data_IF_588841810975
#
_entry.id   IF_588841810975
#
_cell.length_a   1.000
_cell.length_b   1.000
_cell.length_c   1.000
_cell.angle_alpha   90.00
_cell.angle_beta   90.00
_cell.angle_gamma   90.00
#
_symmetry.space_group_name_H-M   'P 1'
#
loop_
_entity.id
_entity.type
_entity.pdbx_description
1 polymer ?
#
# COMPACT_ATOMS: atom_id res chain seq x y z
N UNK A 1 -35.79 1.11 1.84
CA UNK A 1 -35.55 1.87 2.97
C UNK A 1 -33.72 1.65 2.60
N UNK A 2 -33.23 2.53 3.10
CA UNK A 2 -31.61 3.10 2.69
C UNK A 2 -30.89 3.34 3.73
N UNK A 3 -29.42 2.97 3.93
CA UNK A 3 -28.62 3.83 4.88
C UNK A 3 -27.32 4.11 4.28
N UNK A 4 -26.29 5.37 4.55
CA UNK A 4 -25.28 5.81 4.08
C UNK A 4 -24.51 5.64 5.44
N UNK A 5 -23.42 4.84 5.92
CA UNK A 5 -22.62 4.70 6.48
C UNK A 5 -21.40 5.15 6.64
N UNK A 6 -20.74 6.21 7.53
CA UNK A 6 -19.40 6.59 7.54
C UNK A 6 -18.47 6.07 8.62
N UNK A 7 -16.96 5.36 8.12
CA UNK A 7 -16.31 4.96 9.34
C UNK A 7 -15.10 5.75 9.07
N UNK A 8 -14.41 6.54 9.88
CA UNK A 8 -13.16 6.91 10.44
C UNK A 8 -12.70 6.48 11.11
N UNK A 9 -10.87 6.59 11.08
CA UNK A 9 -10.15 6.06 11.83
C UNK A 9 -8.68 6.01 11.91
N UNK A 10 -7.53 6.12 12.17
CA UNK A 10 -6.20 6.03 11.94
C UNK A 10 -5.64 4.81 11.79
N UNK A 11 -6.26 3.65 11.78
CA UNK A 11 -6.12 2.48 11.60
C UNK A 11 -6.86 1.29 10.15
N UNK A 12 -6.35 0.56 9.79
CA UNK A 12 -6.46 0.02 8.59
C UNK A 12 -7.55 -1.18 9.28
N UNK A 13 -8.19 -0.82 10.64
CA UNK A 13 -9.87 -1.64 10.83
C UNK A 13 -10.39 -0.86 11.55
N UNK A 14 -10.98 -0.24 10.53
CA UNK A 14 -12.44 0.34 11.17
C UNK A 14 -13.66 -0.65 12.08
N UNK A 15 -13.90 -0.28 13.15
CA UNK A 15 -14.83 -0.82 13.78
C UNK A 15 -16.23 0.45 14.18
N UNK A 16 -17.18 -0.22 13.87
CA UNK A 16 -18.56 0.55 14.29
C UNK A 16 -19.32 -0.08 15.56
N UNK A 17 -20.08 0.67 16.20
CA UNK A 17 -21.37 -0.45 16.71
C UNK A 17 -22.35 0.44 16.90
N UNK A 18 -23.67 -0.18 16.43
CA UNK A 18 -25.13 0.53 16.49
C UNK A 18 -25.69 0.47 17.48
N UNK A 19 -26.46 1.14 18.22
CA UNK A 19 -27.07 1.10 19.39
C UNK A 19 -27.97 2.05 19.34
N UNK A 20 -29.46 2.04 18.77
CA UNK A 20 -29.91 0.51 18.76
C UNK A 20 -29.31 0.00 17.22
N UNK A 21 -29.70 -1.42 17.06
CA UNK A 21 -29.21 -2.25 16.36
C UNK A 21 -29.94 -1.57 14.98
N UNK A 22 -29.11 -2.01 13.76
CA UNK A 22 -29.82 -1.81 12.31
C UNK A 22 -30.75 -2.79 11.85
N UNK A 23 -32.33 -2.81 12.29
CA UNK A 23 -33.14 -4.08 11.69
C UNK A 23 -32.96 -3.81 10.36
N UNK A 24 -33.27 -4.92 9.57
CA UNK A 24 -32.79 -5.31 8.11
C UNK A 24 -34.27 -6.13 7.95
N UNK A 25 -35.17 -6.19 9.02
CA UNK A 25 -36.78 -6.79 8.87
C UNK A 25 -36.58 -7.99 7.65
N UNK A 26 -35.78 -9.10 8.09
CA UNK A 26 -35.66 -10.37 6.84
C UNK A 26 -36.06 -10.05 5.21
N UNK A 27 -35.74 -8.62 5.03
CA UNK A 27 -35.57 -8.36 3.50
C UNK A 27 -34.30 -8.77 3.15
N UNK A 28 -34.04 -8.79 1.52
CA UNK A 28 -32.44 -9.25 1.37
C UNK A 28 -32.15 -7.80 0.79
N UNK A 29 -31.06 -7.23 1.61
CA UNK A 29 -30.04 -5.92 1.79
C UNK A 29 -28.92 -6.43 1.37
N UNK A 30 -28.30 -4.93 0.47
CA UNK A 30 -27.20 -5.40 -0.10
C UNK A 30 -26.07 -3.67 0.30
N UNK A 31 -24.79 -4.11 0.16
CA UNK A 31 -24.22 -3.13 0.84
C UNK A 31 -22.82 -2.96 -0.29
N UNK A 32 -23.02 -1.73 -0.76
CA UNK A 32 -21.58 -1.57 -1.39
C UNK A 32 -20.68 -0.06 -1.29
N UNK A 33 -19.03 -0.14 -1.22
CA UNK A 33 -18.54 0.87 -1.34
C UNK A 33 -19.31 2.09 -1.85
N UNK A 34 -19.24 3.80 -1.43
CA UNK A 34 -19.41 5.04 -2.03
C UNK A 34 -18.11 5.39 -2.23
N UNK A 35 -16.94 5.13 -1.72
CA UNK A 35 -16.21 6.26 -1.21
C UNK A 35 -15.46 5.77 -0.07
N UNK A 36 -13.72 6.03 -0.38
CA UNK A 36 -12.91 5.57 0.29
C UNK A 36 -11.77 6.85 0.23
N UNK A 37 -11.32 7.06 0.88
CA UNK A 37 -9.99 8.53 1.18
C UNK A 37 -9.00 8.35 2.25
N UNK A 38 -7.86 8.35 2.00
CA UNK A 38 -6.62 8.23 2.99
C UNK A 38 -5.24 9.16 2.32
N UNK A 39 -4.29 9.21 3.12
CA UNK A 39 -2.85 9.44 2.53
C UNK A 39 -2.23 8.64 2.10
N UNK A 40 -1.82 8.57 0.89
CA UNK A 40 -0.98 7.62 0.32
C UNK A 40 0.87 7.55 1.38
N UNK A 41 0.70 6.90 2.32
CA UNK A 41 1.76 7.12 3.47
C UNK A 41 1.76 5.33 3.36
N UNK A 42 1.86 4.87 2.38
CA UNK A 42 2.48 3.24 2.70
C UNK A 42 4.27 3.24 2.60
N UNK A 43 4.67 3.07 3.54
CA UNK A 43 5.91 2.79 3.78
C UNK A 43 6.94 1.60 2.76
N UNK A 44 7.56 2.18 1.97
CA UNK A 44 8.20 1.26 0.86
C UNK A 44 10.01 1.21 1.53
N UNK A 45 10.14 2.13 2.53
CA UNK A 45 11.50 1.73 3.31
C UNK A 45 11.29 1.38 4.54
N UNK A 46 11.61 0.46 5.53
CA UNK A 46 11.33 0.15 6.83
C UNK A 46 12.68 -0.83 7.21
N UNK A 47 12.57 -0.70 8.62
CA UNK A 47 13.69 -0.78 9.52
C UNK A 47 14.36 -2.34 8.74
N UNK A 48 13.64 -2.65 8.03
CA UNK A 48 14.29 -4.42 7.52
C UNK A 48 14.93 -3.91 6.46
N UNK A 49 14.68 -3.05 5.48
CA UNK A 49 15.36 -2.71 4.27
C UNK A 49 15.35 -1.09 3.54
N UNK A 50 16.42 -0.87 5.08
CA UNK A 50 16.70 0.56 5.20
C UNK A 50 18.46 0.55 4.41
N UNK A 51 19.08 -0.09 4.66
CA UNK A 51 20.34 -0.03 5.12
C UNK A 51 21.43 0.01 3.57
N UNK A 52 22.27 1.05 3.02
CA UNK A 52 22.74 1.37 1.92
C UNK A 52 24.35 1.52 2.33
N UNK A 53 25.35 0.16 2.18
CA UNK A 53 26.68 0.58 2.28
C UNK A 53 27.50 0.76 0.99
N UNK A 54 28.14 2.00 1.08
CA UNK A 54 29.09 2.59 0.15
C UNK A 54 30.44 2.40 0.65
N UNK A 55 30.99 2.33 0.04
CA UNK A 55 32.46 1.97 0.29
C UNK A 55 32.65 1.13 1.69
N UNK A 56 33.43 1.90 2.93
CA UNK A 56 33.33 2.09 4.28
C UNK A 56 31.58 2.45 4.91
N UNK A 57 31.26 3.15 4.41
CA UNK A 57 30.34 4.10 5.02
C UNK A 57 28.62 3.35 4.80
N UNK A 58 28.38 3.07 6.04
CA UNK A 58 27.10 2.83 6.04
C UNK A 58 25.72 4.04 6.01
N UNK A 59 24.88 4.13 5.37
CA UNK A 59 23.80 5.04 5.34
C UNK A 59 22.08 4.66 5.77
N UNK A 60 21.93 4.88 6.56
CA UNK A 60 20.34 4.74 6.82
C UNK A 60 19.32 5.12 6.62
N UNK A 61 18.82 5.23 5.97
CA UNK A 61 17.34 5.74 5.28
C UNK A 61 16.34 5.61 6.48
N UNK A 62 15.46 6.61 6.48
CA UNK A 62 14.42 6.63 7.22
C UNK A 62 13.90 5.75 6.95
N UNK A 63 12.72 4.93 7.64
CA UNK A 63 11.25 4.36 7.23
C UNK A 63 10.60 5.83 6.56
N UNK A 64 9.62 5.39 5.70
CA UNK A 64 9.27 6.20 4.96
C UNK A 64 8.80 5.60 3.39
N UNK A 65 7.96 6.39 2.62
CA UNK A 65 7.11 6.21 1.02
C UNK A 65 8.68 6.62 0.24
N UNK A 66 8.94 6.35 -0.42
CA UNK A 66 9.64 6.98 -1.54
C UNK A 66 9.74 6.28 -2.69
N UNK A 67 9.95 7.32 -3.77
CA UNK A 67 10.25 7.39 -4.61
C UNK A 67 12.22 7.07 -5.15
N UNK A 68 12.14 5.84 -6.33
CA UNK A 68 13.78 6.02 -6.55
C UNK A 68 14.14 7.56 -6.33
N UNK A 69 13.86 8.40 -7.25
CA UNK A 69 14.98 9.60 -7.15
C UNK A 69 14.68 10.45 -5.71
N UNK A 70 13.84 10.10 -4.92
CA UNK A 70 13.95 10.78 -3.35
C UNK A 70 15.32 10.07 -2.50
N UNK A 71 15.57 8.14 -3.01
CA UNK A 71 16.70 7.81 -2.61
C UNK A 71 18.18 8.13 -2.98
N UNK A 72 17.77 8.45 -4.54
CA UNK A 72 19.29 8.83 -5.17
C UNK A 72 19.46 10.18 -4.09
N UNK A 73 18.20 11.33 -3.82
CA UNK A 73 18.71 12.46 -3.66
C UNK A 73 19.27 12.28 -1.64
N UNK A 74 18.40 11.44 -1.18
CA UNK A 74 19.07 11.04 0.12
C UNK A 74 19.98 10.86 0.25
N UNK A 75 20.45 9.78 -0.08
CA UNK A 75 21.97 9.26 -0.67
C UNK A 75 23.10 10.04 -0.65
N UNK A 76 22.66 10.83 -1.90
CA UNK A 76 23.54 11.99 -1.98
C UNK A 76 24.31 12.75 -1.00
N UNK A 77 22.99 13.63 -0.53
CA UNK A 77 23.08 14.34 1.18
C UNK A 77 24.27 13.74 1.82
N UNK A 78 24.00 12.84 2.35
CA UNK A 78 24.60 12.01 3.07
C UNK A 78 25.89 11.69 2.63
N UNK A 79 26.95 11.56 1.25
CA UNK A 79 27.98 11.50 0.96
C UNK A 79 28.36 12.97 0.85
N UNK A 80 30.43 12.65 1.53
CA UNK A 80 31.19 13.59 1.49
C UNK A 80 31.29 14.34 -0.09
N UNK A 81 31.10 15.17 -0.41
CA UNK A 81 31.30 15.78 -1.47
C UNK A 81 32.63 16.59 -1.97
N UNK A 82 33.13 16.85 -0.80
CA UNK A 82 34.82 17.43 -1.03
C UNK A 82 35.60 16.57 -1.57
N UNK A 83 35.49 14.94 -0.90
CA UNK A 83 35.85 13.66 -1.48
C UNK A 83 35.43 13.22 -3.06
N UNK A 84 34.40 13.99 -3.53
CA UNK A 84 34.33 13.70 -4.81
C UNK A 84 33.31 12.64 -5.01
N UNK A 85 32.48 12.53 -3.99
CA UNK A 85 31.92 10.78 -3.67
C UNK A 85 30.71 11.11 -4.06
N UNK A 86 29.88 10.25 -4.92
CA UNK A 86 28.66 10.07 -5.65
C UNK A 86 27.87 8.55 -6.04
N UNK A 87 26.60 8.87 -6.21
CA UNK A 87 25.83 7.57 -6.67
C UNK A 87 25.04 8.43 -7.63
N UNK A 88 24.33 7.49 -8.73
CA UNK A 88 23.50 8.13 -9.55
C UNK A 88 22.89 7.13 -9.56
N UNK A 89 22.13 6.82 -8.93
CA UNK A 89 20.53 6.13 -9.35
C UNK A 89 19.23 6.56 -9.75
N UNK A 90 18.93 5.61 -10.70
CA UNK A 90 17.67 6.11 -11.73
C UNK A 90 17.00 4.74 -12.19
N UNK A 91 15.57 4.90 -12.32
CA UNK A 91 14.82 3.75 -12.39
C UNK A 91 14.55 3.81 -14.57
N UNK A 92 14.85 2.72 -14.74
CA UNK A 92 14.67 2.83 -16.08
C UNK A 92 13.52 2.20 -16.57
N UNK A 93 12.66 2.92 -16.63
CA UNK A 93 11.13 2.60 -16.80
C UNK A 93 10.81 1.81 -17.84
N UNK A 94 11.34 1.57 -19.11
CA UNK A 94 11.38 0.33 -20.19
C UNK A 94 11.34 -0.88 -19.33
N UNK A 95 12.62 -1.01 -18.81
CA UNK A 95 12.84 -2.42 -18.42
C UNK A 95 11.95 -2.71 -16.89
N UNK A 96 11.45 -1.49 -16.49
CA UNK A 96 11.30 -1.41 -14.78
C UNK A 96 12.42 -1.68 -13.49
N UNK A 97 13.82 -1.87 -14.17
CA UNK A 97 14.80 -1.96 -13.04
C UNK A 97 15.24 -0.88 -12.80
N UNK A 98 16.20 -0.85 -12.14
CA UNK A 98 17.26 0.13 -11.56
C UNK A 98 18.44 0.24 -12.26
N UNK A 99 19.02 1.63 -12.45
CA UNK A 99 20.55 1.65 -12.84
C UNK A 99 21.14 2.37 -11.63
N UNK A 100 22.28 1.87 -11.28
CA UNK A 100 23.26 2.47 -10.23
C UNK A 100 24.96 2.30 -10.79
N UNK A 101 25.24 3.65 -10.77
CA UNK A 101 26.51 3.61 -10.76
C UNK A 101 27.22 4.58 -9.86
N UNK A 102 28.43 4.83 -9.07
CA UNK A 102 28.54 5.03 -8.04
C UNK A 102 30.59 4.73 -8.25
N UNK A 103 31.12 5.93 -7.50
CA UNK A 103 32.50 6.14 -7.36
C UNK A 103 32.95 5.15 -6.21
N UNK A 104 32.47 4.48 -5.26
CA UNK A 104 32.84 3.76 -4.69
C UNK A 104 32.40 2.26 -4.79
N UNK A 105 32.91 0.74 -4.25
CA UNK A 105 32.15 -0.15 -4.14
C UNK A 105 30.69 0.30 -3.49
N UNK A 106 29.50 -0.82 -3.78
CA UNK A 106 28.26 -0.91 -2.83
C UNK A 106 28.07 -2.14 -2.78
N UNK A 107 27.80 -2.41 -1.11
CA UNK A 107 27.44 -3.90 -0.94
C UNK A 107 26.03 -4.19 -0.55
N UNK A 108 25.50 -4.52 -1.33
CA UNK A 108 24.09 -5.27 -0.74
C UNK A 108 24.37 -6.88 -0.51
N UNK A 109 25.37 -7.11 0.41
CA UNK A 109 24.96 -8.56 0.73
C UNK A 109 24.94 -8.70 2.37
N UNK A 110 25.14 -7.01 2.79
CA UNK A 110 24.58 -6.91 4.60
C UNK A 110 23.14 -6.98 4.43
N UNK A 111 23.06 -7.30 5.82
CA UNK A 111 21.43 -7.25 6.92
C UNK A 111 20.57 -5.94 6.62
N UNK A 112 20.15 -6.22 6.11
CA UNK A 112 18.22 -4.60 6.07
C UNK A 112 18.85 -4.18 4.82
N UNK A 113 19.80 -4.35 3.87
CA UNK A 113 20.33 -3.93 2.53
C UNK A 113 18.78 -3.36 1.72
N UNK A 114 19.15 -2.28 1.39
CA UNK A 114 17.49 -1.82 0.53
C UNK A 114 18.18 -2.34 -0.99
N UNK A 115 19.29 -3.01 -1.35
CA UNK A 115 19.50 -3.95 -2.56
C UNK A 115 17.94 -4.71 -3.15
N UNK A 116 17.69 -5.44 -2.31
CA UNK A 116 16.31 -5.79 -3.02
C UNK A 116 14.97 -5.07 -3.46
N UNK A 117 14.69 -4.01 -2.45
CA UNK A 117 13.79 -2.76 -3.17
C UNK A 117 14.25 -2.20 -4.26
N UNK A 118 15.69 -2.14 -4.61
CA UNK A 118 15.87 -1.60 -6.32
C UNK A 118 16.14 -2.46 -6.58
N UNK A 119 16.03 -3.71 -6.44
CA UNK A 119 15.67 -5.11 -7.55
C UNK A 119 17.10 -5.48 -7.46
N UNK A 120 17.74 -5.14 -6.84
CA UNK A 120 19.74 -6.25 -6.96
C UNK A 120 19.02 -7.06 -5.97
N UNK A 121 20.23 -8.55 -6.51
CA UNK A 121 20.75 -9.01 -5.37
C UNK A 121 21.65 -8.85 -4.12
N UNK A 122 21.70 -9.92 -3.38
CA UNK A 122 22.85 -9.89 -2.60
C UNK A 122 24.30 -10.33 -3.10
N UNK A 123 24.79 -9.01 -3.66
CA UNK A 123 26.41 -8.81 -3.80
C UNK A 123 26.91 -7.60 -3.98
N UNK A 124 27.87 -7.49 -4.04
CA UNK A 124 28.99 -6.37 -4.20
C UNK A 124 29.02 -5.83 -5.89
N UNK A 125 28.61 -4.61 -5.74
CA UNK A 125 28.43 -3.47 -7.06
C UNK A 125 30.20 -2.87 -6.81
N UNK A 126 31.13 -3.18 -8.28
CA UNK A 126 32.28 -2.70 -8.32
C UNK A 126 31.96 -1.40 -8.42
N UNK A 127 32.88 -0.37 -8.10
CA UNK A 127 33.31 1.16 -8.27
C UNK A 127 33.39 1.47 -9.62
N UNK A 128 32.87 2.86 -10.12
CA UNK A 128 32.92 3.70 -11.53
C UNK A 128 32.21 2.64 -12.70
N UNK A 129 31.29 1.73 -11.97
CA UNK A 129 31.06 0.55 -13.23
C UNK A 129 29.51 0.92 -13.02
N UNK A 130 28.64 1.24 -14.22
CA UNK A 130 27.20 0.77 -14.58
C UNK A 130 26.64 -0.23 -14.26
N UNK A 131 25.65 -0.37 -13.29
CA UNK A 131 25.27 -1.59 -12.76
C UNK A 131 23.57 -1.19 -12.69
N UNK A 132 23.18 -2.45 -13.70
CA UNK A 132 21.65 -2.92 -13.87
C UNK A 132 21.18 -3.46 -12.66
N UNK A 133 19.88 -3.54 -12.35
CA UNK A 133 19.32 -4.26 -10.99
C UNK A 133 18.50 -5.98 -12.14
N UNK A 134 19.08 -7.00 -11.63
CA UNK A 134 18.52 -7.79 -11.77
C UNK A 134 17.02 -8.62 -12.06
N UNK A 135 16.41 -7.78 -11.11
CA UNK A 135 14.92 -7.80 -10.69
C UNK A 135 14.67 -6.53 -11.34
N UNK A 136 12.86 -6.36 -11.31
CA UNK A 136 12.24 -4.86 -11.16
C UNK A 136 12.63 -4.28 -9.97
N UNK A 137 12.30 -3.57 -9.85
CA UNK A 137 12.11 -2.11 -8.68
C UNK A 137 10.89 -2.50 -8.21
N UNK A 138 10.96 -2.64 -7.18
CA UNK A 138 9.83 -3.01 -5.64
C UNK A 138 9.37 -1.87 -5.27
N UNK A 139 9.14 -0.76 -5.61
CA UNK A 139 8.83 1.09 -4.44
C UNK A 139 7.76 0.73 -4.10
N UNK A 140 6.70 0.11 -5.57
CA UNK A 140 5.19 -0.14 -4.61
C UNK A 140 4.81 -1.56 -3.75
N UNK A 141 5.23 -1.14 -2.73
CA UNK A 141 5.06 -2.34 -1.93
C UNK A 141 3.42 -2.69 -2.18
N UNK A 142 2.42 -2.16 -2.92
CA UNK A 142 0.80 -2.58 -2.52
C UNK A 142 0.73 -2.82 -4.21
N UNK A 143 0.13 -3.23 -4.48
CA UNK A 143 -0.58 -3.75 -6.17
C UNK A 143 -1.89 -3.61 -6.20
N UNK A 144 -3.02 -4.07 -4.64
CA UNK A 144 -3.62 -3.35 -4.75
C UNK A 144 -4.02 -3.25 -3.16
N UNK A 145 -4.94 -2.54 -2.95
CA UNK A 145 -5.97 -2.08 -1.74
C UNK A 145 -7.64 -2.94 -2.17
N UNK A 146 -7.60 -3.72 -0.89
CA UNK A 146 -9.16 -4.40 -0.62
C UNK A 146 -9.67 -3.79 0.48
N UNK A 147 -10.89 -3.52 0.30
CA UNK A 147 -11.93 -2.95 1.20
C UNK A 147 -12.73 -4.49 1.63
N UNK A 148 -12.61 -5.00 2.93
CA UNK A 148 -13.44 -6.05 3.42
C UNK A 148 -14.60 -5.65 4.31
N UNK A 149 -15.52 -6.08 4.23
CA UNK A 149 -16.59 -5.55 5.18
C UNK A 149 -17.06 -7.29 5.67
N UNK A 150 -16.93 -7.22 7.36
CA UNK A 150 -17.48 -8.35 8.27
C UNK A 150 -18.64 -8.47 7.90
N UNK A 151 -19.72 -7.74 7.23
CA UNK A 151 -21.12 -8.78 6.86
C UNK A 151 -21.07 -9.19 5.48
N UNK A 152 -20.84 -8.50 4.84
CA UNK A 152 -21.00 -8.93 3.30
C UNK A 152 -20.20 -10.44 2.85
N UNK A 153 -21.06 -11.25 2.08
CA UNK A 153 -20.74 -12.28 1.39
C UNK A 153 -20.81 -12.14 -0.30
N UNK A 154 -20.31 -13.22 -0.83
CA UNK A 154 -20.75 -13.47 -2.54
C UNK A 154 -19.37 -12.98 -3.48
N UNK A 155 -18.35 -12.47 -2.31
CA UNK A 155 -17.13 -12.11 -3.21
C UNK A 155 -16.24 -14.07 -2.62
N UNK A 156 -15.09 -13.79 -3.91
CA UNK A 156 -14.39 -14.88 -4.18
C UNK A 156 -12.74 -14.30 -4.27
N UNK A 157 -11.56 -14.77 -3.70
CA UNK A 157 -10.56 -14.67 -4.36
C UNK A 157 -9.84 -15.98 -4.89
N UNK A 158 -9.13 -16.07 -6.19
CA UNK A 158 -9.26 -17.19 -5.68
C UNK A 158 -9.79 -18.74 -6.29
N UNK A 159 -10.73 -18.21 -6.43
CA UNK A 159 -11.97 -19.94 -6.03
C UNK A 159 -12.39 -19.86 -4.66
N UNK A 160 -11.46 -19.19 -3.50
CA UNK A 160 -12.65 -19.43 -1.98
C UNK A 160 -13.11 -17.79 -1.45
N UNK A 161 -14.20 -18.22 -0.64
CA UNK A 161 -15.04 -17.30 -0.16
C UNK A 161 -13.89 -16.04 0.18
N UNK A 162 -14.48 -14.86 0.14
CA UNK A 162 -13.79 -13.87 0.42
C UNK A 162 -15.11 -12.32 0.85
N UNK A 163 -14.44 -11.60 1.40
CA UNK A 163 -15.00 -10.57 1.78
C UNK A 163 -15.08 -8.76 1.31
N UNK A 164 -14.00 -9.30 0.14
CA UNK A 164 -13.51 -7.91 -0.40
C UNK A 164 -15.28 -6.91 -1.33
N UNK A 165 -15.35 -5.99 -0.53
CA UNK A 165 -16.43 -5.01 -1.38
C UNK A 165 -16.32 -4.23 -2.03
N UNK A 166 -14.67 -3.81 -2.18
CA UNK A 166 -14.29 -2.99 -3.50
C UNK A 166 -12.65 -3.33 -3.15
N UNK A 167 -12.27 -3.29 -4.62
CA UNK A 167 -10.54 -3.26 -5.02
C UNK A 167 -9.83 -2.44 -5.85
N UNK A 168 -9.04 -1.59 -5.53
CA UNK A 168 -8.41 -0.68 -6.62
C UNK A 168 -6.87 -0.38 -6.06
N UNK A 169 -5.98 0.17 -6.78
CA UNK A 169 -4.69 0.42 -6.76
C UNK A 169 -4.58 2.11 -6.17
N UNK A 170 -4.11 2.81 -5.67
CA UNK A 170 -4.05 4.25 -5.52
C UNK A 170 -3.14 5.01 -6.57
N UNK A 171 -4.01 5.51 -7.33
CA UNK A 171 -3.87 6.71 -8.75
C UNK A 171 -2.60 8.07 -8.43
N UNK A 172 -2.15 7.99 -7.18
CA UNK A 172 -1.46 9.09 -7.00
C UNK A 172 0.35 8.26 -6.16
N UNK A 173 1.02 9.56 -6.30
CA UNK A 173 2.08 9.26 -5.66
C UNK A 173 2.22 8.91 -4.04
N UNK A 174 3.28 9.18 -3.81
CA UNK A 174 3.66 9.03 -2.04
C UNK A 174 3.36 10.34 -1.88
N UNK A 175 2.60 10.60 -0.94
CA UNK A 175 2.42 12.04 -0.06
C UNK A 175 1.27 12.40 -0.49
N UNK A 176 0.95 12.09 -1.49
CA UNK A 176 -1.03 12.55 -2.00
C UNK A 176 -1.87 11.86 -1.49
N UNK A 177 -3.11 12.57 -1.65
CA UNK A 177 -4.59 12.20 -0.92
C UNK A 177 -5.36 11.16 -2.04
N UNK A 178 -5.39 9.74 -1.57
CA UNK A 178 -6.01 8.92 -2.56
C UNK A 178 -7.62 9.07 -2.01
N UNK A 179 -7.74 9.32 -3.42
CA UNK A 179 -9.73 9.39 -3.40
C UNK A 179 -10.39 8.75 -4.23
N UNK A 180 -10.58 7.67 -3.63
CA UNK A 180 -11.36 6.60 -4.53
C UNK A 180 -12.91 6.35 -4.47
N UNK A 181 -13.83 6.66 -5.69
CA UNK A 181 -15.15 6.45 -5.81
C UNK A 181 -15.31 5.64 -6.98
N UNK A 182 -15.67 4.98 -6.56
CA UNK A 182 -16.26 3.66 -7.87
C UNK A 182 -17.53 4.15 -8.81
N UNK A 183 -16.97 4.22 -10.20
CA UNK A 183 -17.83 4.28 -11.07
C UNK A 183 -19.19 4.04 -10.71
N UNK A 184 -19.34 2.92 -10.49
CA UNK A 184 -20.28 2.05 -10.36
C UNK A 184 -20.48 1.17 -9.16
N UNK A 185 -21.38 1.19 -7.81
CA UNK A 185 -20.88 0.82 -6.92
C UNK A 185 -21.63 -0.68 -6.90
N UNK A 186 -20.52 -1.69 -6.87
CA UNK A 186 -20.93 -2.81 -6.57
C UNK A 186 -21.78 -3.38 -5.50
N UNK A 187 -22.96 -4.14 -5.63
CA UNK A 187 -23.57 -4.19 -4.16
C UNK A 187 -23.44 -5.91 -3.83
N UNK A 188 -23.12 -6.03 -2.75
CA UNK A 188 -22.70 -7.63 -2.38
C UNK A 188 -23.84 -7.67 -1.54
N UNK A 189 -24.22 -9.00 -1.26
CA UNK A 189 -25.45 -9.38 -0.53
C UNK A 189 -24.93 -9.69 1.34
N UNK A 190 -25.82 -9.10 2.10
CA UNK A 190 -25.56 -9.26 3.71
C UNK A 190 -26.19 -11.31 4.48
N UNK A 191 -25.08 -11.28 4.64
CA UNK A 191 -26.18 -12.83 5.68
C UNK A 191 -26.58 -12.27 6.66
N UNK A 192 -26.70 -11.11 7.42
CA UNK A 192 -27.57 -11.05 9.13
C UNK A 192 -29.20 -9.96 8.64
N UNK A 193 -29.67 -9.90 9.58
CA UNK A 193 -31.24 -9.35 9.99
C UNK A 193 -30.91 -8.33 10.84
N UNK A 194 -29.98 -8.47 11.53
CA UNK A 194 -29.67 -7.24 12.69
C UNK A 194 -28.77 -7.23 12.41
N UNK A 195 -28.11 -5.56 12.57
CA UNK A 195 -26.37 -5.09 12.01
C UNK A 195 -26.29 -4.53 13.15
N UNK A 196 -25.78 -5.01 14.55
CA UNK A 196 -24.72 -4.53 16.02
C UNK A 196 -23.66 -4.07 15.79
N UNK A 197 -22.62 -4.69 14.80
CA UNK A 197 -21.45 -3.89 14.50
C UNK A 197 -21.44 -4.49 13.02
N UNK A 198 -20.00 -3.02 12.21
CA UNK A 198 -20.16 -3.79 10.98
C UNK A 198 -18.22 -3.21 11.29
N UNK A 199 -17.68 -4.29 11.15
CA UNK A 199 -15.90 -4.17 10.99
C UNK A 199 -15.21 -4.06 9.49
N UNK A 200 -14.69 -2.90 9.23
CA UNK A 200 -13.83 -3.07 7.63
C UNK A 200 -12.78 -3.19 8.29
N UNK A 201 -12.02 -4.13 7.16
CA UNK A 201 -10.50 -4.17 6.84
C UNK A 201 -9.66 -3.78 5.44
N UNK A 202 -8.76 -2.59 5.61
CA UNK A 202 -7.79 -2.22 4.55
C UNK A 202 -7.02 -3.41 4.27
N UNK A 203 -6.96 -4.23 2.88
CA UNK A 203 -5.63 -5.04 2.82
C UNK A 203 -5.29 -5.09 1.84
N UNK A 204 -3.73 -5.48 1.62
CA UNK A 204 -3.04 -5.92 0.14
C UNK A 204 -3.62 -6.94 -0.69
N UNK A 205 -3.07 -6.76 -1.37
CA UNK A 205 -3.12 -8.51 -2.51
C UNK A 205 -2.88 -9.51 -1.93
N UNK A 206 -1.90 -9.58 -0.66
CA UNK A 206 -1.42 -10.99 -0.39
C UNK A 206 -2.52 -11.25 0.74
N UNK A 207 -3.18 -10.33 1.62
CA UNK A 207 -4.49 -10.24 2.59
C UNK A 207 -3.59 -9.49 3.92
N UNK A 208 -2.91 -9.26 3.46
CA UNK A 208 -2.09 -7.93 4.90
C UNK A 208 -2.94 -6.57 5.24
N UNK A 209 -2.62 -6.49 6.45
CA UNK A 209 -3.41 -5.37 6.92
C UNK A 209 -2.21 -4.34 6.16
N UNK A 210 -2.75 -3.68 5.72
CA UNK A 210 -2.35 -2.00 4.73
C UNK A 210 -2.02 -0.80 5.81
N UNK A 211 -0.85 -0.81 6.31
CA UNK A 211 -0.44 0.12 7.05
C UNK A 211 -0.42 1.79 6.32
N UNK A 212 -1.22 2.50 7.00
CA UNK A 212 -1.48 3.84 6.73
C UNK A 212 -0.57 5.07 7.02
N UNK A 213 0.53 4.50 7.86
CA UNK A 213 1.58 5.65 9.16
C UNK A 213 0.27 6.17 10.13
N UNK A 214 -0.38 5.74 10.21
CA UNK A 214 -1.52 6.68 11.00
C UNK A 214 -2.57 7.81 10.63
N UNK A 215 -2.20 7.59 9.23
CA UNK A 215 -3.33 9.11 8.25
C UNK A 215 -4.64 8.44 8.84
N UNK A 216 -5.57 9.25 8.59
CA UNK A 216 -6.96 9.22 8.78
C UNK A 216 -7.58 8.91 7.60
N UNK A 217 -8.10 7.59 7.60
CA UNK A 217 -8.82 6.62 6.48
C UNK A 217 -10.14 7.17 6.97
N UNK A 218 -11.10 6.84 5.94
CA UNK A 218 -12.33 7.31 5.90
C UNK A 218 -13.09 6.29 4.79
N UNK A 219 -14.16 5.54 5.18
CA UNK A 219 -14.85 4.84 4.11
C UNK A 219 -16.46 4.90 4.42
N UNK A 220 -16.84 5.28 3.08
CA UNK A 220 -18.48 5.87 3.17
C UNK A 220 -19.35 4.10 2.39
N UNK A 221 -20.11 3.56 3.25
CA UNK A 221 -20.85 2.51 2.51
C UNK A 221 -22.25 3.27 2.25
N UNK A 222 -22.92 2.49 0.98
CA UNK A 222 -24.50 2.35 1.09
C UNK A 222 -24.72 1.09 1.42
N UNK A 223 -25.96 1.19 2.17
CA UNK A 223 -26.47 -0.25 2.83
C UNK A 223 -28.14 0.08 2.27
N UNK A 224 -28.60 -0.82 1.22
CA UNK A 224 -29.94 -0.58 0.80
C UNK A 224 -30.92 -1.99 0.36
N UNK A 225 -32.41 -2.14 0.59
CA UNK A 225 -32.84 -3.24 0.13
C UNK A 225 -32.15 -3.38 -1.08
N UNK A 226 -32.34 -5.55 -1.49
CA UNK A 226 -32.31 -5.62 -2.71
C UNK A 226 -33.77 -5.12 -3.78
N UNK A 227 -33.44 -4.67 -4.77
CA UNK A 227 -34.34 -4.61 -6.04
C UNK A 227 -34.64 -6.30 -6.40
N UNK A 228 -35.86 -6.97 -6.28
CA UNK A 228 -36.12 -7.93 -6.98
C UNK A 228 -36.64 -7.19 -8.28
N UNK A 229 -36.38 -7.58 -9.44
CA UNK A 229 -36.97 -7.21 -10.58
C UNK A 229 -37.93 -8.02 -11.08
#
# INVERSE_FOLDING_TARGET
>A
MSYTLTFTGTTSILNAFFRPPLLLNDDDYVMGLTNFETYNSIHNVTPTNNKFKYGNQMITIPPGCYEISDINNYINAQLNRTSGDYVELQANNNTMQSVIKANRPIDFTIENSIGELLGFEKKTLSAEETHTSSNTINILKVNSLLVECSITTGNFKNGVPAHTIHQFFPSVPAGYKIIERPLTVIYLPINVSSVTSITLKILDQDGDIVNFNGEVITIGLHLKKANHG
#
